data_IF_471770713408
#
_entry.id   IF_471770713408
#
_cell.length_a   1.000
_cell.length_b   1.000
_cell.length_c   1.000
_cell.angle_alpha   90.00
_cell.angle_beta   90.00
_cell.angle_gamma   90.00
#
_symmetry.space_group_name_H-M   'P 1'
#
loop_
_entity.id
_entity.type
_entity.pdbx_description
1 polymer ?
#
# COMPACT_ATOMS: atom_id res chain seq x y z
N UNK A 1 6.86 -62.76 42.84
CA UNK A 1 6.53 -63.70 41.24
C UNK A 1 5.82 -62.47 40.77
N UNK A 2 6.53 -62.26 39.96
CA UNK A 2 6.33 -61.70 38.51
C UNK A 2 4.80 -61.36 38.57
N UNK A 3 5.00 -59.87 37.79
CA UNK A 3 3.69 -59.13 37.21
C UNK A 3 3.67 -58.72 36.06
N UNK A 4 3.83 -59.59 35.01
CA UNK A 4 4.09 -59.35 33.58
C UNK A 4 2.81 -59.56 33.43
N UNK A 5 2.03 -58.66 32.62
CA UNK A 5 1.24 -58.15 31.34
C UNK A 5 1.02 -56.53 30.85
N UNK A 6 1.54 -55.94 30.27
CA UNK A 6 1.90 -55.84 29.09
C UNK A 6 0.06 -55.16 28.20
N UNK A 7 0.75 -54.04 27.44
CA UNK A 7 -0.19 -53.61 26.11
C UNK A 7 -1.51 -52.46 26.66
N UNK A 8 -1.11 -51.86 26.13
CA UNK A 8 -2.17 -51.23 24.95
C UNK A 8 -3.06 -49.87 25.48
N UNK A 9 -3.15 -48.54 25.75
CA UNK A 9 -4.26 -47.41 24.73
C UNK A 9 -4.19 -46.71 25.43
N UNK A 10 -3.12 -45.66 25.27
CA UNK A 10 -3.37 -44.09 25.95
C UNK A 10 -4.09 -43.46 24.76
N UNK A 11 -5.29 -43.10 25.17
CA UNK A 11 -5.93 -43.33 24.14
C UNK A 11 -5.95 -41.44 23.67
N UNK A 12 -5.66 -41.13 21.84
CA UNK A 12 -5.62 -40.43 21.05
C UNK A 12 -6.20 -39.05 21.81
N UNK A 13 -5.89 -38.07 22.40
CA UNK A 13 -6.08 -37.03 22.87
C UNK A 13 -6.97 -36.34 22.67
N UNK A 14 -7.93 -36.31 21.71
CA UNK A 14 -9.05 -35.18 21.29
C UNK A 14 -8.41 -34.26 21.30
N UNK A 15 -7.73 -33.83 20.14
CA UNK A 15 -7.41 -32.06 19.40
C UNK A 15 -8.32 -31.36 19.44
N UNK A 16 -9.05 -31.04 19.74
CA UNK A 16 -10.25 -30.19 19.78
C UNK A 16 -9.60 -29.08 19.77
N UNK A 17 -8.37 -28.24 19.02
CA UNK A 17 -7.99 -26.86 19.12
C UNK A 17 -9.28 -26.46 18.59
N UNK A 18 -9.54 -25.04 19.51
CA UNK A 18 -10.14 -23.83 18.46
C UNK A 18 -9.74 -23.74 17.19
N UNK A 19 -11.23 -23.65 15.88
CA UNK A 19 -10.76 -23.05 14.64
C UNK A 19 -9.96 -21.92 14.46
N UNK A 20 -8.67 -22.32 14.44
CA UNK A 20 -7.92 -21.47 14.10
C UNK A 20 -8.11 -20.42 12.76
N UNK A 21 -8.81 -19.00 13.49
CA UNK A 21 -8.82 -18.02 12.37
C UNK A 21 -7.70 -17.71 12.02
N UNK A 22 -7.95 -17.83 10.28
CA UNK A 22 -6.83 -17.13 9.39
C UNK A 22 -6.33 -15.93 9.99
N UNK A 23 -5.12 -15.57 10.46
CA UNK A 23 -4.57 -14.09 10.82
C UNK A 23 -5.12 -13.33 9.66
N UNK A 24 -6.00 -12.99 9.63
CA UNK A 24 -6.56 -11.85 9.22
C UNK A 24 -5.62 -10.77 8.94
N UNK A 25 -4.75 -10.96 7.96
CA UNK A 25 -3.60 -10.11 7.83
C UNK A 25 -4.44 -8.76 7.60
N UNK A 26 -4.92 -7.51 8.12
CA UNK A 26 -5.39 -6.71 8.30
C UNK A 26 -4.37 -5.85 7.57
N UNK A 27 -4.17 -6.08 6.58
CA UNK A 27 -2.99 -4.89 5.86
C UNK A 27 -3.58 -4.03 5.77
N UNK A 28 -3.17 -2.70 6.46
CA UNK A 28 -4.21 -1.44 6.45
C UNK A 28 -3.84 -0.82 4.87
N UNK A 29 -5.35 -0.89 4.36
CA UNK A 29 -5.56 -0.49 2.97
C UNK A 29 -5.10 1.01 2.91
N UNK A 30 -4.01 1.41 2.83
CA UNK A 30 -3.75 2.82 2.51
C UNK A 30 -5.17 3.32 1.74
N UNK A 31 -5.61 4.48 2.36
CA UNK A 31 -6.91 5.35 1.17
C UNK A 31 -6.21 5.76 0.26
N UNK A 32 -6.24 5.93 -1.15
CA UNK A 32 -5.97 6.31 -1.90
C UNK A 32 -6.01 8.58 -1.75
N UNK A 33 -5.70 8.94 -1.65
CA UNK A 33 -5.53 10.27 -1.99
C UNK A 33 -6.38 10.70 -2.93
N UNK A 34 -7.13 12.21 -2.52
CA UNK A 34 -7.81 12.81 -3.75
C UNK A 34 -6.91 14.11 -4.35
N UNK A 35 -7.28 14.50 -5.49
CA UNK A 35 -6.90 15.77 -6.11
C UNK A 35 -6.57 16.99 -4.92
N UNK A 36 -7.65 17.17 -3.97
CA UNK A 36 -6.75 18.51 -2.84
C UNK A 36 -5.99 18.01 -1.65
N UNK A 37 -6.35 16.41 -1.92
CA UNK A 37 -4.68 16.23 -0.90
C UNK A 37 -2.99 16.01 -1.26
N UNK A 38 -3.33 15.80 -2.53
CA UNK A 38 -2.13 15.93 -3.43
C UNK A 38 -1.45 17.67 -3.87
N UNK A 39 -2.57 18.32 -3.92
CA UNK A 39 -2.86 19.70 -3.66
C UNK A 39 -2.19 20.58 -2.50
N UNK A 40 -2.36 19.67 -1.44
CA UNK A 40 -1.68 20.02 -0.35
C UNK A 40 -0.29 19.49 -0.22
N UNK A 41 -0.32 18.50 -0.44
CA UNK A 41 1.02 17.60 -0.20
C UNK A 41 2.09 18.07 -0.94
N UNK A 42 1.43 18.93 -2.54
CA UNK A 42 2.67 19.24 -3.44
C UNK A 42 2.73 20.94 -3.04
N UNK A 43 1.77 21.49 -1.89
CA UNK A 43 2.18 22.66 -2.24
C UNK A 43 1.30 23.85 -3.31
N UNK A 44 0.31 22.88 -4.41
CA UNK A 44 0.32 23.65 -4.99
C UNK A 44 -1.29 23.51 -5.43
N UNK A 45 -2.39 24.42 -6.09
CA UNK A 45 -3.36 24.91 -6.82
C UNK A 45 -4.13 23.07 -7.10
N UNK A 46 -5.51 23.14 -6.81
CA UNK A 46 -5.99 21.77 -7.26
C UNK A 46 -5.76 21.81 -8.51
N UNK A 47 -6.68 22.74 -9.39
CA UNK A 47 -6.28 22.87 -11.08
C UNK A 47 -5.28 22.38 -11.74
N UNK A 48 -3.95 22.87 -10.84
CA UNK A 48 -2.30 22.35 -11.09
C UNK A 48 -2.68 21.05 -11.62
N UNK A 49 -3.05 20.53 -10.45
CA UNK A 49 -3.51 18.71 -9.99
C UNK A 49 -4.03 18.37 -11.41
N UNK A 50 -5.52 18.60 -11.28
CA UNK A 50 -6.33 18.78 -12.67
C UNK A 50 -5.11 18.47 -13.67
N UNK A 51 -4.45 19.41 -13.93
CA UNK A 51 -4.07 20.06 -15.56
C UNK A 51 -3.05 18.96 -15.61
N UNK A 52 -2.57 18.46 -14.47
CA UNK A 52 -0.95 17.26 -14.60
C UNK A 52 -1.26 16.50 -14.72
N UNK A 53 -2.99 15.87 -14.59
CA UNK A 53 -3.61 14.61 -14.41
C UNK A 53 -3.56 13.98 -16.10
N UNK A 54 -4.05 15.09 -16.69
CA UNK A 54 -3.99 14.70 -18.05
C UNK A 54 -3.64 15.63 -19.60
N UNK A 55 -3.08 16.72 -19.19
CA UNK A 55 -2.89 17.17 -20.36
C UNK A 55 -1.01 18.33 -19.89
N UNK A 56 -0.89 19.00 -18.91
CA UNK A 56 0.17 19.22 -18.42
C UNK A 56 1.32 18.54 -17.98
N UNK A 57 2.93 19.01 -18.63
CA UNK A 57 3.74 18.51 -17.80
C UNK A 57 4.57 19.33 -16.38
N UNK A 58 4.79 18.21 -15.86
CA UNK A 58 5.21 17.05 -15.22
C UNK A 58 3.96 16.33 -15.19
N UNK A 59 3.66 15.05 -15.74
CA UNK A 59 2.40 14.17 -15.47
C UNK A 59 2.92 13.49 -13.94
N UNK A 60 1.38 13.50 -13.39
CA UNK A 60 0.64 12.96 -12.24
C UNK A 60 0.74 11.55 -12.28
N UNK A 61 1.20 10.58 -10.99
CA UNK A 61 0.54 9.02 -11.30
C UNK A 61 -0.66 9.10 -10.80
N UNK A 62 -1.66 9.49 -11.51
CA UNK A 62 -2.98 9.45 -11.23
C UNK A 62 -3.74 7.98 -11.58
N UNK A 63 -4.88 7.48 -10.66
CA UNK A 63 -5.61 6.60 -10.81
C UNK A 63 -6.62 6.92 -11.22
N UNK A 64 -7.47 6.55 -12.48
CA UNK A 64 -8.73 6.47 -12.88
C UNK A 64 -9.60 5.93 -12.83
N UNK A 65 -10.60 6.35 -11.71
CA UNK A 65 -11.69 5.57 -11.36
C UNK A 65 -12.84 6.32 -12.74
N UNK A 66 -13.72 5.18 -13.71
CA UNK A 66 -14.25 5.17 -14.45
C UNK A 66 -15.57 6.41 -14.73
N UNK A 67 -15.34 7.16 -13.37
CA UNK A 67 -16.76 8.09 -13.04
C UNK A 67 -16.18 9.60 -12.94
N UNK A 68 -15.45 9.60 -13.57
CA UNK A 68 -14.25 10.63 -13.45
C UNK A 68 -13.48 11.10 -12.57
N UNK A 69 -13.39 10.56 -11.11
CA UNK A 69 -12.73 10.19 -9.46
C UNK A 69 -11.40 9.93 -10.13
N UNK A 70 -10.30 10.95 -9.72
CA UNK A 70 -8.92 11.19 -9.88
C UNK A 70 -8.58 10.13 -8.50
N UNK A 71 -7.39 9.65 -8.36
CA UNK A 71 -7.09 8.54 -7.27
C UNK A 71 -5.58 8.91 -7.23
N UNK A 72 -5.34 9.09 -5.87
CA UNK A 72 -3.82 8.98 -6.20
C UNK A 72 -2.91 7.78 -5.13
N UNK A 73 -2.09 6.87 -5.11
CA UNK A 73 -1.47 6.15 -4.47
C UNK A 73 0.01 7.38 -3.70
N UNK A 74 0.22 7.33 -2.24
CA UNK A 74 0.92 8.44 -1.74
C UNK A 74 1.95 7.87 -2.30
N UNK A 75 2.66 6.84 -2.16
CA UNK A 75 3.65 6.12 -2.48
C UNK A 75 4.34 6.15 -3.92
N UNK A 76 3.14 7.00 -4.66
CA UNK A 76 3.30 7.11 -6.19
C UNK A 76 3.83 8.74 -6.07
N UNK A 77 3.23 9.37 -5.16
CA UNK A 77 3.17 11.28 -5.52
C UNK A 77 4.65 11.23 -4.74
N UNK A 78 5.08 10.29 -3.78
CA UNK A 78 6.40 10.49 -3.06
C UNK A 78 7.68 10.00 -3.78
N UNK A 79 7.27 9.23 -5.00
CA UNK A 79 8.10 8.98 -5.95
C UNK A 79 8.33 9.84 -6.58
N UNK A 80 7.42 10.23 -7.51
CA UNK A 80 7.08 11.43 -8.66
C UNK A 80 8.25 12.88 -7.59
N UNK A 81 8.06 13.02 -6.68
CA UNK A 81 8.63 13.97 -6.06
C UNK A 81 10.39 13.85 -5.55
N UNK A 82 10.41 12.98 -5.46
CA UNK A 82 12.04 11.88 -5.46
C UNK A 82 12.73 12.23 -7.04
N UNK A 83 12.09 11.80 -7.84
CA UNK A 83 12.65 11.50 -8.89
C UNK A 83 12.66 13.26 -9.77
N UNK A 84 11.75 14.11 -9.62
CA UNK A 84 11.81 15.53 -9.91
C UNK A 84 12.87 16.03 -9.41
N UNK A 85 13.51 15.68 -7.86
CA UNK A 85 14.75 16.43 -7.23
C UNK A 85 15.58 16.15 -7.75
N UNK A 86 15.91 14.55 -8.38
CA UNK A 86 17.24 14.13 -8.44
C UNK A 86 17.31 14.99 -10.10
N UNK A 87 16.18 14.67 -10.93
CA UNK A 87 16.46 16.01 -12.56
C UNK A 87 16.81 17.23 -11.88
N UNK A 88 16.40 17.84 -11.08
CA UNK A 88 16.50 19.39 -10.69
C UNK A 88 17.83 19.05 -10.13
N UNK A 89 18.53 17.98 -9.58
CA UNK A 89 19.75 18.36 -9.02
C UNK A 89 20.99 17.86 -9.89
N UNK A 90 20.59 16.95 -10.79
CA UNK A 90 21.16 16.73 -12.10
C UNK A 90 21.58 17.87 -13.01
N UNK A 91 20.29 18.64 -13.45
CA UNK A 91 20.20 19.95 -14.23
C UNK A 91 21.31 20.63 -14.13
N UNK A 92 21.29 21.19 -12.71
CA UNK A 92 22.30 22.10 -11.91
C UNK A 92 23.85 21.98 -12.11
N UNK A 93 24.26 20.32 -12.03
CA UNK A 93 25.40 20.15 -12.03
C UNK A 93 26.38 20.12 -13.23
N UNK A 94 25.48 20.63 -14.76
CA UNK A 94 25.67 20.20 -16.03
C UNK A 94 26.00 21.83 -16.55
N UNK A 95 25.62 22.83 -15.35
CA UNK A 95 25.58 24.00 -15.90
C UNK A 95 26.57 24.76 -14.62
#
# INVERSE_FOLDING_TARGET
MENRDLHLANSVSDSTAPPRKPPTRWIPVEPLLTAEDVARRLNVSTDWVWDHSSRKKPLLPVIRMGDGALRYRASGIELFITEHEQIGKLRRRTG
#
